data_IF_569682847905
#
_entry.id   IF_569682847905
#
_cell.length_a   1.000
_cell.length_b   1.000
_cell.length_c   1.000
_cell.angle_alpha   90.00
_cell.angle_beta   90.00
_cell.angle_gamma   90.00
#
_symmetry.space_group_name_H-M   'P 1'
#
loop_
_entity.id
_entity.type
_entity.pdbx_description
1 polymer ?
#
# COMPACT_ATOMS: atom_id res chain seq x y z
N UNK A 1 0.35 9.81 2.52
CA UNK A 1 -0.86 10.06 3.53
C UNK A 1 -0.32 11.04 4.79
N UNK A 2 -1.39 12.01 5.16
CA UNK A 2 -1.09 12.80 6.38
C UNK A 2 -2.38 12.59 7.30
N UNK A 3 -2.13 12.65 8.01
CA UNK A 3 -3.50 12.18 9.12
C UNK A 3 -2.69 13.67 10.85
N UNK A 4 -4.05 14.60 11.18
CA UNK A 4 -3.65 15.57 11.83
C UNK A 4 -5.12 15.03 12.94
N UNK A 5 -4.53 15.01 14.01
CA UNK A 5 -5.77 14.75 15.11
C UNK A 5 -6.52 15.59 15.87
N UNK A 6 -5.53 16.86 15.30
CA UNK A 6 -6.06 18.27 15.73
C UNK A 6 -7.42 18.73 14.65
N UNK A 7 -7.08 18.42 12.97
CA UNK A 7 -7.82 19.06 11.96
C UNK A 7 -8.40 17.77 11.31
N UNK A 8 -9.43 17.61 11.53
CA UNK A 8 -10.09 16.25 10.76
C UNK A 8 -10.29 16.72 9.56
N UNK A 9 -10.21 17.84 9.06
CA UNK A 9 -11.00 18.49 7.34
C UNK A 9 -9.83 18.28 6.20
N UNK A 10 -8.71 17.72 6.55
CA UNK A 10 -7.24 18.10 5.52
C UNK A 10 -6.84 17.30 4.78
N UNK A 11 -6.64 15.97 5.21
CA UNK A 11 -6.15 14.89 4.68
C UNK A 11 -6.39 13.55 4.08
N UNK A 12 -6.06 13.42 2.98
CA UNK A 12 -6.39 12.20 2.04
C UNK A 12 -4.81 12.24 2.10
N UNK A 13 -5.03 11.75 0.06
CA UNK A 13 -4.16 11.94 -0.18
C UNK A 13 -3.13 13.20 -0.56
N UNK A 14 -2.30 13.61 -0.44
CA UNK A 14 -1.47 14.73 -0.78
C UNK A 14 -0.13 14.66 -1.91
N UNK A 15 0.16 15.71 -2.43
CA UNK A 15 1.42 15.74 -3.26
C UNK A 15 2.14 17.02 -3.01
N UNK A 16 3.21 17.16 -2.53
CA UNK A 16 4.31 18.28 -2.46
C UNK A 16 5.83 18.17 -3.07
N UNK A 17 6.21 19.23 -3.58
CA UNK A 17 7.81 19.67 -4.27
C UNK A 17 8.54 19.09 -3.15
N UNK A 18 9.77 18.15 -3.65
CA UNK A 18 10.79 17.73 -2.41
C UNK A 18 11.67 19.09 -2.35
N UNK A 19 11.74 20.09 -3.12
CA UNK A 19 12.41 21.38 -2.68
C UNK A 19 11.61 22.34 -1.90
N UNK A 20 10.01 22.15 -1.50
CA UNK A 20 8.91 22.37 -0.92
C UNK A 20 8.34 21.92 -0.07
N UNK A 21 9.08 20.53 0.87
CA UNK A 21 8.18 19.49 1.45
C UNK A 21 6.90 20.09 1.81
N UNK A 22 6.89 21.42 2.81
CA UNK A 22 6.26 22.20 4.09
C UNK A 22 4.92 22.76 2.86
N UNK A 23 5.09 23.01 1.82
CA UNK A 23 3.76 23.33 0.77
C UNK A 23 3.14 21.79 0.18
N UNK A 24 2.35 21.39 1.18
CA UNK A 24 1.39 20.28 0.92
C UNK A 24 0.39 20.74 0.16
N UNK A 25 -0.07 19.74 -0.83
CA UNK A 25 -1.95 20.06 -1.75
C UNK A 25 -2.13 19.05 -1.76
N UNK A 26 -3.31 19.06 -1.30
CA UNK A 26 -4.10 18.36 -1.11
C UNK A 26 -4.96 17.86 -2.49
N UNK A 27 -4.85 16.46 -2.54
CA UNK A 27 -5.18 16.12 -4.21
C UNK A 27 -6.76 15.26 -4.21
N UNK A 28 -6.68 14.43 -2.73
CA UNK A 28 -7.97 13.49 -2.84
C UNK A 28 -8.56 14.09 -1.39
N UNK A 29 -9.40 13.99 -1.11
CA UNK A 29 -10.14 14.12 0.67
C UNK A 29 -9.84 12.98 1.28
N UNK A 30 -9.59 13.29 2.45
CA UNK A 30 -9.42 12.13 3.29
C UNK A 30 -11.38 12.00 3.55
N UNK A 31 -11.48 10.53 3.60
CA UNK A 31 -13.03 10.26 4.01
C UNK A 31 -12.76 8.96 5.64
N UNK A 32 -13.48 9.63 6.94
CA UNK A 32 -13.44 8.88 7.49
C UNK A 32 -13.99 7.34 7.86
N UNK A 33 -14.76 7.01 6.51
CA UNK A 33 -15.57 5.49 6.59
C UNK A 33 -14.45 4.53 5.24
N UNK A 34 -13.94 5.34 4.48
CA UNK A 34 -13.05 4.98 3.70
C UNK A 34 -11.69 5.12 3.53
N UNK A 35 -10.82 4.75 4.18
CA UNK A 35 -9.41 4.91 4.16
C UNK A 35 -8.59 4.26 3.23
N UNK A 36 -7.28 5.11 2.52
CA UNK A 36 -6.65 4.74 1.84
C UNK A 36 -5.33 4.26 2.72
N UNK A 37 -5.02 2.42 2.36
CA UNK A 37 -4.18 1.95 2.97
C UNK A 37 -2.82 1.93 2.12
N UNK A 38 -3.13 1.49 1.13
CA UNK A 38 -2.05 1.21 0.06
C UNK A 38 -2.04 1.62 -1.38
N UNK A 39 -1.03 2.56 -1.86
CA UNK A 39 -0.82 3.20 -2.71
C UNK A 39 0.28 3.35 -3.63
N UNK A 40 0.11 3.17 -5.03
CA UNK A 40 1.54 3.52 -5.66
C UNK A 40 1.34 4.17 -6.65
N UNK A 41 2.17 4.75 -7.43
CA UNK A 41 2.02 5.82 -8.62
C UNK A 41 2.56 4.87 -9.92
N UNK A 42 2.04 4.51 -10.65
CA UNK A 42 2.10 3.91 -12.02
C UNK A 42 1.41 4.51 -13.27
N UNK A 43 2.26 4.68 -14.49
CA UNK A 43 1.29 5.07 -15.92
C UNK A 43 0.61 6.26 -15.68
N UNK A 44 1.35 6.96 -15.16
CA UNK A 44 0.17 8.06 -15.07
C UNK A 44 -0.60 8.82 -13.95
N UNK A 45 -1.08 7.80 -13.29
CA UNK A 45 -1.98 7.91 -12.22
C UNK A 45 -1.41 7.37 -11.00
N UNK A 46 -2.32 7.64 -9.95
CA UNK A 46 -1.98 7.52 -8.64
C UNK A 46 -3.13 6.16 -8.00
N UNK A 47 -2.46 4.99 -7.90
CA UNK A 47 -3.58 4.12 -8.06
C UNK A 47 -3.45 3.59 -5.44
N UNK A 48 -4.68 3.30 -5.64
CA UNK A 48 -5.13 3.81 -4.75
C UNK A 48 -5.94 2.23 -3.88
N UNK A 49 -5.73 1.35 -2.84
CA UNK A 49 -6.55 0.67 -2.21
C UNK A 49 -7.21 1.21 -0.91
N UNK A 50 -8.48 0.98 -0.68
CA UNK A 50 -9.57 1.45 -0.25
C UNK A 50 -10.04 0.71 0.54
N UNK A 51 -10.01 0.63 2.38
CA UNK A 51 -11.04 0.01 3.22
C UNK A 51 -12.26 0.63 3.59
N UNK A 52 -12.82 0.32 3.97
CA UNK A 52 -14.45 0.48 4.80
C UNK A 52 -13.75 0.24 6.08
N UNK A 53 -14.37 1.19 7.26
CA UNK A 53 -13.81 1.13 8.72
C UNK A 53 -15.53 1.44 9.39
N UNK A 54 -15.73 0.90 10.70
CA UNK A 54 -16.90 1.36 11.46
C UNK A 54 -16.10 1.90 13.16
N UNK A 55 -14.29 2.21 12.82
CA UNK A 55 -13.70 2.41 13.76
C UNK A 55 -12.90 1.35 14.80
N UNK A 56 -13.90 0.05 14.62
CA UNK A 56 -13.17 -1.14 14.93
C UNK A 56 -12.75 -2.23 14.42
N UNK A 57 -13.12 -2.31 13.00
CA UNK A 57 -13.02 -3.37 11.44
C UNK A 57 -13.15 -2.64 10.39
N UNK A 58 -11.85 -3.02 9.88
CA UNK A 58 -11.07 -2.99 8.02
C UNK A 58 -11.64 -3.49 7.66
N UNK A 59 -12.51 -3.64 6.23
CA UNK A 59 -12.83 -4.32 5.53
C UNK A 59 -12.04 -4.15 3.92
N UNK A 60 -12.16 -4.82 3.10
CA UNK A 60 -12.11 -4.51 1.37
C UNK A 60 -12.84 -3.43 0.89
N UNK A 61 -12.39 -2.54 0.08
CA UNK A 61 -13.78 -2.01 0.00
C UNK A 61 -13.47 -1.63 -1.99
N UNK A 62 -12.63 -0.90 -2.32
CA UNK A 62 -12.20 -0.83 -3.64
C UNK A 62 -10.97 -0.60 -3.91
N UNK A 63 -10.46 -0.71 -4.98
CA UNK A 63 -9.17 -0.92 -5.91
C UNK A 63 -9.49 0.81 -6.95
N UNK A 64 -8.57 1.53 -6.37
CA UNK A 64 -9.36 3.19 -7.35
C UNK A 64 -7.89 3.36 -7.86
N UNK A 65 -7.82 4.41 -9.44
CA UNK A 65 -6.87 5.29 -9.54
C UNK A 65 -7.06 6.51 -9.32
N UNK A 66 -6.30 7.42 -9.34
CA UNK A 66 -6.76 8.92 -8.88
C UNK A 66 -5.51 9.65 -9.70
N UNK A 67 -5.94 10.65 -10.64
CA UNK A 67 -5.34 11.62 -11.57
C UNK A 67 -4.65 12.62 -10.76
N UNK A 68 -3.58 12.66 -10.71
CA UNK A 68 -2.73 13.85 -9.43
C UNK A 68 -2.87 14.87 -9.93
N UNK A 69 -3.45 15.26 -11.39
CA UNK A 69 -3.53 16.37 -12.23
C UNK A 69 -5.06 17.35 -11.56
N UNK A 70 -6.02 16.26 -11.61
CA UNK A 70 -7.44 16.93 -11.95
C UNK A 70 -7.67 16.34 -9.67
N UNK A 71 -7.27 15.15 -9.61
CA UNK A 71 -7.85 15.08 -8.16
C UNK A 71 -8.93 13.92 -8.48
N UNK A 72 -9.32 13.34 -9.81
CA UNK A 72 -10.83 12.72 -10.47
C UNK A 72 -10.12 11.30 -9.70
N UNK A 73 -11.06 10.75 -9.17
CA UNK A 73 -10.88 9.36 -9.02
C UNK A 73 -11.84 8.68 -9.44
N UNK A 74 -11.74 7.38 -9.78
CA UNK A 74 -12.12 5.91 -10.96
C UNK A 74 -11.88 4.95 -10.34
N UNK A 75 -12.87 4.21 -10.05
CA UNK A 75 -12.76 3.08 -9.34
C UNK A 75 -12.89 2.03 -10.29
N UNK A 76 -11.48 1.10 -10.05
CA UNK A 76 -10.94 0.44 -11.21
C UNK A 76 -11.94 -1.19 -10.50
N UNK A 77 -11.97 -1.66 -9.28
CA UNK A 77 -12.66 -3.04 -9.29
C UNK A 77 -13.50 -2.84 -7.79
N UNK A 78 -14.02 -3.47 -7.68
CA UNK A 78 -14.68 -3.49 -5.98
C UNK A 78 -13.88 -4.88 -5.76
N UNK A 79 -13.47 -4.96 -4.42
CA UNK A 79 -12.88 -5.43 -3.16
C UNK A 79 -13.53 -5.97 -2.30
N UNK A 80 -14.73 -5.59 -2.03
CA UNK A 80 -16.01 -6.36 -1.26
C UNK A 80 -15.84 -7.78 -0.91
N UNK A 81 -15.53 -8.35 0.09
CA UNK A 81 -15.45 -10.00 0.30
C UNK A 81 -14.21 -10.56 -0.01
N UNK A 82 -13.16 -9.51 -0.45
CA UNK A 82 -11.49 -9.64 -0.77
C UNK A 82 -11.44 -10.85 1.07
N UNK A 83 -9.88 -11.94 0.61
CA UNK A 83 -10.03 -12.55 2.22
C UNK A 83 -9.07 -11.64 2.96
N UNK A 84 -8.24 -10.60 2.53
CA UNK A 84 -6.95 -9.89 2.58
C UNK A 84 -6.72 -8.28 2.61
N UNK A 85 -6.53 -7.86 3.47
CA UNK A 85 -6.55 -6.44 3.52
C UNK A 85 -5.18 -5.84 2.61
N UNK A 86 -4.73 -5.09 2.09
CA UNK A 86 -3.50 -4.60 1.71
C UNK A 86 -2.99 -3.84 2.22
N UNK A 87 -1.84 -4.05 2.70
CA UNK A 87 -0.76 -3.40 3.63
C UNK A 87 -0.19 -2.18 2.69
N UNK A 88 0.80 -2.72 2.05
CA UNK A 88 1.43 -1.40 0.97
C UNK A 88 1.47 -2.39 -0.36
N UNK A 89 1.81 -0.95 -1.48
CA UNK A 89 2.22 -1.29 -2.91
C UNK A 89 2.70 -1.17 -3.44
N UNK A 90 3.52 -1.22 -4.20
CA UNK A 90 4.58 -0.90 -4.78
C UNK A 90 4.37 -0.94 -6.50
N UNK A 91 5.22 -0.12 -7.78
CA UNK A 91 5.58 -0.85 -9.02
C UNK A 91 6.38 -1.07 -9.53
N UNK A 92 6.78 -2.16 -10.12
CA UNK A 92 7.95 -2.28 -10.53
C UNK A 92 7.63 -1.92 -12.21
N UNK A 93 8.61 -0.67 -12.16
CA UNK A 93 8.91 -0.46 -13.67
C UNK A 93 9.91 -1.35 -14.78
N UNK A 94 10.71 -2.46 -13.92
CA UNK A 94 11.51 -3.22 -14.69
C UNK A 94 10.49 -4.34 -15.48
N UNK A 95 9.88 -4.39 -15.23
CA UNK A 95 8.63 -5.74 -15.42
C UNK A 95 7.01 -4.98 -15.74
N UNK A 96 6.66 -3.70 -15.28
CA UNK A 96 5.85 -2.93 -15.74
C UNK A 96 4.63 -4.00 -14.94
N UNK A 97 4.48 -4.24 -13.62
CA UNK A 97 4.01 -4.66 -12.40
C UNK A 97 3.58 -4.36 -11.13
N UNK A 98 2.20 -4.11 -10.77
CA UNK A 98 2.30 -3.66 -9.37
C UNK A 98 1.80 -4.37 -8.62
N UNK A 99 3.07 -4.98 -7.68
CA UNK A 99 2.59 -5.81 -6.57
C UNK A 99 2.25 -4.93 -5.42
N UNK A 100 2.22 -5.99 -4.61
CA UNK A 100 1.10 -5.46 -3.03
C UNK A 100 1.44 -6.54 -2.44
N UNK A 101 1.52 -5.94 -0.92
CA UNK A 101 1.46 -6.85 0.33
C UNK A 101 -0.13 -7.19 0.49
N UNK A 102 -0.68 -8.25 0.93
CA UNK A 102 -1.73 -8.71 1.65
C UNK A 102 -2.08 -9.52 3.10
N UNK A 103 -2.10 -9.31 3.78
CA UNK A 103 -2.37 -10.02 5.08
C UNK A 103 -3.65 -11.09 5.47
N UNK A 104 -3.45 -12.20 5.37
CA UNK A 104 -4.75 -12.85 5.52
C UNK A 104 -5.34 -13.53 6.89
N UNK A 105 -5.60 -13.05 7.10
CA UNK A 105 -5.87 -13.39 9.29
C UNK A 105 -6.44 -14.98 9.27
N UNK A 106 -7.17 -14.97 8.00
CA UNK A 106 -7.85 -16.52 8.53
C UNK A 106 -6.43 -17.57 8.54
N UNK A 107 -5.45 -17.25 8.02
CA UNK A 107 -4.09 -18.54 8.14
C UNK A 107 -3.34 -17.60 8.39
N UNK A 108 -3.19 -16.47 8.74
CA UNK A 108 -2.39 -15.33 9.60
C UNK A 108 -0.85 -15.69 8.55
N UNK A 109 -1.08 -15.30 7.51
CA UNK A 109 -0.02 -15.23 6.20
C UNK A 109 0.18 -14.20 5.40
N UNK A 110 0.95 -13.66 5.39
CA UNK A 110 1.23 -12.19 4.18
C UNK A 110 1.72 -12.81 2.78
N UNK A 111 0.61 -12.54 2.31
CA UNK A 111 0.78 -13.01 0.50
C UNK A 111 1.35 -11.95 -0.08
N UNK A 112 2.30 -11.96 -1.42
CA UNK A 112 2.67 -10.96 -2.58
C UNK A 112 1.76 -11.37 -3.34
N UNK A 113 0.95 -10.65 -3.99
CA UNK A 113 0.24 -10.19 -5.17
C UNK A 113 0.31 -9.47 -6.16
N UNK A 114 0.09 -9.44 -7.51
CA UNK A 114 0.09 -9.03 -8.35
C UNK A 114 -1.24 -8.44 -8.76
N UNK A 115 -1.09 -7.63 -9.12
CA UNK A 115 -2.51 -6.51 -9.20
C UNK A 115 -2.63 -6.21 -10.64
N UNK A 116 -3.88 -6.36 -11.43
CA UNK A 116 -3.78 -5.84 -13.18
C UNK A 116 -4.72 -4.02 -12.72
N UNK A 117 -4.00 -3.71 -13.30
CA UNK A 117 -3.94 -2.19 -13.13
C UNK A 117 -5.41 -2.14 -13.93
N UNK A 118 -5.60 -2.67 -14.85
CA UNK A 118 -7.03 -2.05 -15.71
C UNK A 118 -8.24 -3.05 -15.17
N UNK A 119 -7.85 -4.09 -14.40
CA UNK A 119 -9.01 -4.75 -13.96
C UNK A 119 -9.11 -5.06 -12.42
N UNK A 120 -8.19 -4.49 -11.58
CA UNK A 120 -8.36 -4.42 -10.20
C UNK A 120 -7.88 -5.86 -9.93
N UNK A 121 -7.75 -7.72 -11.00
CA UNK A 121 -8.26 -8.58 -10.73
C UNK A 121 -6.16 -8.83 -9.87
N UNK A 122 -6.58 -9.82 -8.48
CA UNK A 122 -5.45 -9.59 -8.20
C UNK A 122 -4.50 -11.54 -8.45
N UNK A 123 -3.18 -12.11 -8.22
CA UNK A 123 -3.05 -13.13 -8.36
C UNK A 123 -2.28 -13.11 -7.23
N UNK A 124 -2.01 -14.33 -6.37
CA UNK A 124 -1.22 -14.73 -5.44
C UNK A 124 0.22 -15.18 -6.64
N UNK A 125 1.22 -14.25 -5.96
CA UNK A 125 2.52 -14.30 -6.35
C UNK A 125 3.34 -14.90 -5.63
N UNK A 126 3.27 -15.36 -4.49
CA UNK A 126 3.76 -15.99 -3.33
C UNK A 126 3.24 -15.71 -2.05
N UNK A 127 4.14 -16.84 -1.31
CA UNK A 127 3.92 -16.60 0.19
C UNK A 127 5.08 -16.00 0.82
N UNK A 128 4.84 -14.44 1.54
CA UNK A 128 6.15 -14.45 2.38
C UNK A 128 6.54 -14.57 3.39
N UNK A 129 5.09 -15.11 4.61
CA UNK A 129 5.36 -15.37 5.57
C UNK A 129 4.38 -15.03 6.96
N UNK A 130 4.85 -15.57 7.90
CA UNK A 130 3.63 -15.25 9.13
C UNK A 130 4.07 -13.95 9.91
N UNK A 131 5.08 -13.02 9.24
CA UNK A 131 5.29 -11.56 10.06
C UNK A 131 4.63 -10.72 8.87
N UNK A 132 4.06 -9.92 9.70
CA UNK A 132 3.25 -8.62 9.08
C UNK A 132 3.98 -7.86 8.82
N UNK A 133 3.69 -7.24 7.25
CA UNK A 133 5.41 -6.44 6.34
C UNK A 133 4.18 -5.34 6.20
N UNK A 134 4.67 -3.94 6.50
CA UNK A 134 3.89 -2.45 6.52
C UNK A 134 4.54 -1.89 5.52
N UNK A 135 5.44 -2.09 5.11
CA UNK A 135 6.52 -1.54 3.75
C UNK A 135 6.50 -2.01 2.69
N UNK A 136 6.76 -1.99 1.53
CA UNK A 136 6.59 -2.65 0.38
C UNK A 136 7.68 -1.57 -0.67
N UNK A 137 8.63 -1.76 -1.15
CA UNK A 137 9.27 -0.56 -2.29
C UNK A 137 9.89 -1.86 -2.79
N UNK A 138 10.09 -1.13 -4.18
CA UNK A 138 10.70 -1.60 -5.76
C UNK A 138 11.60 -0.59 -5.53
N UNK A 139 12.93 -1.57 -5.99
CA UNK A 139 14.32 -0.65 -6.57
C UNK A 139 14.10 -0.76 -8.09
N UNK A 140 15.06 -0.03 -8.51
CA UNK A 140 15.16 0.70 -9.77
C UNK A 140 15.28 -0.80 -10.94
N UNK A 141 16.22 -1.47 -10.19
CA UNK A 141 16.27 -3.04 -11.17
C UNK A 141 15.35 -3.94 -10.71
N UNK A 142 14.32 -3.71 -10.24
CA UNK A 142 13.21 -4.58 -9.88
C UNK A 142 13.11 -5.48 -8.69
N UNK A 143 14.30 -4.95 -8.00
CA UNK A 143 13.85 -5.75 -6.29
C UNK A 143 13.27 -5.71 -5.88
N UNK A 144 12.40 -6.11 -5.25
CA UNK A 144 11.44 -5.77 -4.05
C UNK A 144 12.13 -6.25 -2.72
N UNK A 145 11.75 -5.42 -1.58
CA UNK A 145 12.14 -5.15 -0.42
C UNK A 145 10.65 -4.52 0.58
N UNK A 146 10.81 -5.07 1.95
CA UNK A 146 9.35 -5.07 2.63
C UNK A 146 10.39 -4.70 4.21
N UNK A 147 9.33 -4.34 5.11
CA UNK A 147 9.89 -4.29 6.45
C UNK A 147 8.70 -4.54 7.33
N UNK A 148 8.88 -5.65 7.99
CA UNK A 148 8.09 -6.07 8.88
C UNK A 148 8.03 -5.47 10.30
N UNK A 149 6.60 -5.57 11.14
CA UNK A 149 5.99 -4.35 12.13
C UNK A 149 6.54 -4.72 13.46
N UNK A 150 6.89 -5.92 13.87
CA UNK A 150 7.32 -6.77 14.26
C UNK A 150 8.80 -6.29 15.07
N UNK A 151 9.58 -6.53 14.41
CA UNK A 151 10.96 -6.19 14.22
C UNK A 151 11.74 -4.67 13.73
N UNK A 152 11.00 -4.32 13.11
CA UNK A 152 11.59 -3.18 12.15
C UNK A 152 12.66 -3.86 11.48
N UNK A 153 12.79 -4.97 10.81
CA UNK A 153 13.72 -5.59 9.82
C UNK A 153 13.21 -5.58 8.58
N UNK A 154 14.82 -5.02 7.62
CA UNK A 154 14.17 -5.35 6.42
C UNK A 154 14.62 -6.30 5.56
N UNK A 155 13.83 -6.67 4.67
CA UNK A 155 13.81 -8.11 4.30
C UNK A 155 13.91 -7.71 2.62
N UNK A 156 14.40 -8.54 1.77
CA UNK A 156 14.32 -8.59 0.13
C UNK A 156 13.69 -10.08 0.06
N UNK A 157 12.71 -9.35 -0.98
CA UNK A 157 11.78 -10.48 -1.31
C UNK A 157 11.90 -10.96 -3.04
N UNK A 158 11.71 -12.02 -3.11
CA UNK A 158 11.69 -12.81 -4.53
C UNK A 158 10.39 -12.72 -5.02
N UNK A 159 10.24 -11.49 -5.83
CA UNK A 159 8.69 -11.41 -6.82
C UNK A 159 7.98 -12.59 -7.98
N UNK A 160 8.62 -13.43 -7.61
CA UNK A 160 8.24 -14.85 -8.42
C UNK A 160 7.91 -15.68 -7.59
N UNK A 161 8.23 -16.23 -5.74
CA UNK A 161 7.69 -17.00 -4.95
C UNK A 161 7.57 -16.62 -3.75
N UNK A 162 7.63 -15.19 -3.75
CA UNK A 162 7.46 -14.61 -2.27
C UNK A 162 8.48 -14.52 -1.62
N UNK A 163 9.62 -15.44 -1.29
CA UNK A 163 10.14 -15.91 -0.54
C UNK A 163 11.18 -14.81 -0.04
N UNK A 164 11.26 -14.54 1.15
CA UNK A 164 11.81 -13.50 1.97
C UNK A 164 13.22 -13.83 2.19
N UNK A 165 14.38 -12.58 1.96
CA UNK A 165 15.42 -13.02 3.01
C UNK A 165 15.88 -11.54 3.80
N UNK A 166 16.15 -12.03 5.14
CA UNK A 166 16.45 -11.12 6.00
C UNK A 166 17.85 -10.32 5.32
N UNK A 167 17.67 -8.97 5.31
CA UNK A 167 18.89 -7.91 5.67
C UNK A 167 19.57 -7.37 6.89
N UNK A 168 18.58 -7.45 7.23
CA UNK A 168 19.07 -6.98 8.78
C UNK A 168 17.79 -5.63 9.43
N UNK A 169 18.27 -5.62 10.34
CA UNK A 169 17.37 -4.29 11.38
C UNK A 169 17.55 -2.97 11.58
N UNK A 170 16.59 -2.17 10.78
CA UNK A 170 16.80 -0.85 10.62
C UNK A 170 16.75 0.52 11.19
N UNK A 171 17.01 0.00 12.63
CA UNK A 171 17.57 0.84 13.67
C UNK A 171 16.15 1.22 14.34
N UNK A 172 15.19 1.03 13.93
CA UNK A 172 13.67 1.98 14.65
C UNK A 172 12.69 0.55 14.08
N UNK A 173 12.21 0.42 15.38
CA UNK A 173 10.68 -0.36 14.91
C UNK A 173 9.66 0.59 14.07
N UNK A 174 9.03 0.25 13.52
CA UNK A 174 8.21 0.77 12.83
C UNK A 174 7.25 0.35 13.86
N UNK A 175 6.43 1.19 14.35
CA UNK A 175 4.91 1.18 15.09
C UNK A 175 3.87 0.90 13.63
N UNK A 176 2.83 0.32 14.55
CA UNK A 176 1.77 0.23 14.16
C UNK A 176 1.00 1.36 13.20
N UNK A 177 1.22 2.52 13.76
CA UNK A 177 1.18 4.15 13.29
C UNK A 177 1.46 4.65 11.98
N UNK A 178 3.20 4.25 11.16
CA UNK A 178 3.48 4.37 10.13
C UNK A 178 3.04 3.34 9.04
N UNK A 179 1.99 3.37 9.01
CA UNK A 179 0.28 3.00 7.86
C UNK A 179 1.34 3.98 6.61
N UNK A 180 1.73 3.69 5.79
CA UNK A 180 2.42 5.02 4.47
C UNK A 180 1.09 4.77 3.63
#
# INVERSE_FOLDING_TARGET
LRYDDYNQDEYGICKFKTDAADDIQPVWPYDQARVACAGAFAEGFYYVYLYETDGYNATPYSFNRIDLSTGESTQVADYRGMPFLFQDMTYDYSTQTMYAIGYDESVYTTLLLKVNLTTGETTIAGEIGESKYVALACSYEGQLYAIDVDYGDLWSIDKFTGAATDIGYTGERVSEDLQS
#
